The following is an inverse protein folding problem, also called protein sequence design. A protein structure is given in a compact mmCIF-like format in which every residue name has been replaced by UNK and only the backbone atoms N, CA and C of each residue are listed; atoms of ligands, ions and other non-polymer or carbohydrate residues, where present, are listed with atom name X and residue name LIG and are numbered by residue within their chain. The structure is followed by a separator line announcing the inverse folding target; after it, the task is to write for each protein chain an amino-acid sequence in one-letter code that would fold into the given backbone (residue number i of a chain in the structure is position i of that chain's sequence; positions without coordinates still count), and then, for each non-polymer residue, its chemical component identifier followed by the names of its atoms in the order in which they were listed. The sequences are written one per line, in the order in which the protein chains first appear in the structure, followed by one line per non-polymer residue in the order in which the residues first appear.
data_IF_625087336646
#
_entry.id   IF_625087336646
#
_cell.length_a   1.000
_cell.length_b   1.000
_cell.length_c   1.000
_cell.angle_alpha   90.00
_cell.angle_beta   90.00
_cell.angle_gamma   90.00
#
_symmetry.space_group_name_H-M   'P 1'
#
loop_
_entity.id
_entity.type
_entity.pdbx_description
1 polymer ?
#
# COMPACT_ATOMS: atom_id res chain seq x y z
N UNK A 1 1.49 -11.19 8.61
CA UNK A 1 1.65 -9.56 8.93
C UNK A 1 0.09 -9.15 9.49
N UNK A 2 -0.42 -8.45 8.49
CA UNK A 2 -1.86 -7.91 9.36
C UNK A 2 -2.89 -9.22 9.80
N UNK A 3 -2.79 -10.27 8.90
CA UNK A 3 -3.71 -11.68 9.63
C UNK A 3 -3.04 -11.73 10.77
N UNK A 4 -2.06 -11.74 11.09
CA UNK A 4 -1.51 -12.36 12.67
C UNK A 4 -1.86 -11.01 13.54
N UNK A 5 -2.16 -10.11 13.24
CA UNK A 5 -2.68 -9.19 14.39
C UNK A 5 -4.03 -9.23 14.42
N UNK A 6 -4.90 -10.18 14.02
CA UNK A 6 -6.29 -10.15 13.85
C UNK A 6 -7.32 -9.40 12.93
N UNK A 7 -6.52 -9.34 11.97
CA UNK A 7 -7.27 -8.17 10.62
C UNK A 7 -7.83 -9.22 10.11
N UNK A 8 -9.18 -8.39 9.24
CA UNK A 8 -9.15 -9.56 8.57
C UNK A 8 -9.30 -8.97 7.03
N UNK A 9 -9.01 -9.85 6.51
CA UNK A 9 -7.63 -9.21 5.07
C UNK A 9 -8.83 -10.24 3.62
N UNK A 10 -8.88 -9.14 2.75
CA UNK A 10 -9.13 -9.57 1.61
C UNK A 10 -8.46 -9.46 0.52
N UNK A 11 -8.18 -10.15 -0.64
CA UNK A 11 -7.43 -10.27 -1.57
C UNK A 11 -8.26 -9.93 -2.86
N UNK A 12 -7.98 -8.79 -3.50
CA UNK A 12 -8.65 -8.72 -4.78
C UNK A 12 -7.39 -8.54 -5.92
N UNK A 13 -8.05 -9.13 -7.09
CA UNK A 13 -6.92 -8.88 -8.73
C UNK A 13 -7.63 -8.22 -9.48
N UNK A 14 -7.51 -8.65 -10.66
CA UNK A 14 -7.69 -8.49 -11.98
C UNK A 14 -9.10 -8.67 -12.63
N UNK A 15 -9.61 -9.90 -11.99
CA UNK A 15 -10.49 -11.06 -11.93
C UNK A 15 -11.97 -11.25 -10.87
N UNK A 16 -10.90 -10.23 -9.96
CA UNK A 16 -12.64 -9.75 -8.88
C UNK A 16 -13.32 -9.44 -9.47
N UNK A 17 -14.57 -9.45 -9.37
CA UNK A 17 -15.96 -9.05 -9.69
C UNK A 17 -16.51 -7.63 -8.46
N UNK A 18 -17.25 -6.29 -8.88
CA UNK A 18 -17.39 -5.85 -8.01
C UNK A 18 -16.17 -5.22 -7.48
N UNK A 19 -15.10 -5.31 -7.91
CA UNK A 19 -13.95 -4.64 -7.33
C UNK A 19 -14.51 -3.26 -6.26
N UNK A 20 -15.09 -2.22 -6.68
CA UNK A 20 -15.80 -1.06 -5.73
C UNK A 20 -16.23 -1.41 -4.01
N UNK A 21 -16.85 -2.71 -4.56
CA UNK A 21 -17.67 -3.09 -3.14
C UNK A 21 -16.48 -3.50 -2.31
N UNK A 22 -15.79 -3.93 -2.83
CA UNK A 22 -14.32 -4.74 -1.82
C UNK A 22 -13.61 -3.28 -1.15
N UNK A 23 -13.55 -2.41 -2.05
CA UNK A 23 -12.30 -1.56 -2.27
C UNK A 23 -13.11 -0.50 -0.29
N UNK A 24 -14.62 0.10 -1.35
CA UNK A 24 -15.12 0.44 0.23
C UNK A 24 -15.52 0.19 1.03
N UNK A 25 -15.47 -1.27 0.99
CA UNK A 25 -15.48 -1.93 2.76
C UNK A 25 -14.45 -1.75 3.78
N UNK A 26 -13.47 -1.50 2.85
CA UNK A 26 -11.82 -1.44 3.47
C UNK A 26 -11.27 -0.22 4.63
N UNK A 27 -11.23 -0.25 5.79
CA UNK A 27 -10.42 0.65 6.44
C UNK A 27 -9.28 0.88 6.27
N UNK A 28 -8.10 -0.02 5.65
CA UNK A 28 -6.97 0.58 4.99
C UNK A 28 -7.06 -0.67 3.72
N UNK A 29 -6.81 0.48 2.92
CA UNK A 29 -6.62 -0.08 1.25
C UNK A 29 -5.20 -0.07 0.85
N UNK A 30 -4.97 -0.83 0.40
CA UNK A 30 -3.29 -1.10 -0.30
C UNK A 30 -3.43 -1.76 -1.73
N UNK A 31 -2.82 -0.62 -2.56
CA UNK A 31 -3.47 -0.59 -4.29
C UNK A 31 -1.69 -0.90 -4.66
N UNK A 32 -1.76 -2.13 -5.14
CA UNK A 32 -0.80 -2.32 -5.89
C UNK A 32 -1.20 -3.36 -7.32
N UNK A 33 -1.85 -1.77 -8.08
CA UNK A 33 -2.10 -2.79 -9.89
C UNK A 33 -1.26 -2.32 -10.94
N UNK A 34 -0.89 -1.29 -11.02
CA UNK A 34 -0.06 -0.81 -11.80
C UNK A 34 -0.58 -0.25 -13.20
N UNK A 35 -1.87 0.05 -12.39
CA UNK A 35 -2.90 1.29 -13.53
C UNK A 35 -2.90 2.39 -12.95
N UNK A 36 -2.39 3.55 -13.98
CA UNK A 36 -2.82 5.03 -13.13
C UNK A 36 -3.62 5.56 -12.96
N UNK A 37 -3.94 5.84 -11.66
CA UNK A 37 -5.33 6.19 -11.02
C UNK A 37 -6.33 5.67 -11.46
N UNK A 38 -6.14 3.88 -11.24
CA UNK A 38 -7.15 2.79 -11.40
C UNK A 38 -8.44 3.56 -10.07
N UNK A 39 -8.01 3.81 -9.16
CA UNK A 39 -8.51 3.50 -7.74
C UNK A 39 -9.29 5.40 -7.27
N UNK A 40 -10.71 5.45 -7.81
CA UNK A 40 -11.04 7.20 -7.14
C UNK A 40 -11.79 6.82 -6.57
N UNK A 41 -12.30 8.32 -5.31
CA UNK A 41 -13.10 8.50 -4.35
C UNK A 41 -13.75 8.13 -4.12
N UNK A 42 -14.86 7.35 -5.06
CA UNK A 42 -16.22 6.74 -5.24
C UNK A 42 -15.81 5.08 -4.65
N UNK A 43 -14.37 4.34 -5.11
CA UNK A 43 -14.27 3.33 -4.43
C UNK A 43 -13.63 3.10 -2.96
N UNK A 44 -13.28 4.40 -2.51
CA UNK A 44 -13.30 4.05 -1.12
C UNK A 44 -13.68 4.82 0.04
N UNK A 45 -13.94 4.08 1.36
CA UNK A 45 -14.18 4.42 2.50
C UNK A 45 -14.17 5.33 2.95
N UNK A 46 -15.19 6.68 3.63
CA UNK A 46 -14.56 7.40 4.02
C UNK A 46 -13.55 7.37 5.79
N UNK A 47 -12.93 8.33 5.57
CA UNK A 47 -11.97 7.96 6.78
C UNK A 47 -11.19 6.51 6.61
N UNK A 48 -10.86 6.03 5.39
CA UNK A 48 -10.40 5.06 5.43
C UNK A 48 -8.70 5.21 5.15
N UNK A 49 -7.72 4.59 5.51
CA UNK A 49 -6.40 4.56 5.22
C UNK A 49 -6.15 4.20 4.12
N UNK A 50 -5.12 5.01 2.79
CA UNK A 50 -4.76 4.24 1.64
C UNK A 50 -3.43 4.33 1.20
N UNK A 51 -2.98 3.19 1.31
CA UNK A 51 -1.69 2.96 0.83
C UNK A 51 -1.23 2.99 -0.64
N UNK A 52 -1.17 3.74 -1.44
CA UNK A 52 -0.54 3.80 -2.72
C UNK A 52 1.13 3.12 -2.90
N UNK A 53 1.08 1.68 -3.32
CA UNK A 53 2.41 1.19 -4.04
C UNK A 53 2.32 1.21 -5.66
N UNK A 54 1.70 1.67 -5.88
CA UNK A 54 1.93 1.82 -7.42
C UNK A 54 3.19 3.08 -7.79
N UNK A 55 3.64 2.51 -9.22
CA UNK A 55 4.75 3.58 -9.54
C UNK A 55 4.44 3.55 -10.73
N UNK A 56 3.87 4.69 -11.79
CA UNK A 56 3.64 4.61 -13.16
C UNK A 56 4.26 5.72 -13.70
N UNK A 57 4.90 6.07 -14.47
CA UNK A 57 5.75 6.73 -15.23
C UNK A 57 4.82 7.64 -16.70
N UNK A 58 4.00 9.03 -16.54
CA UNK A 58 3.38 9.85 -17.37
C UNK A 58 3.91 9.06 -18.69
N UNK A 59 3.52 9.84 -19.49
CA UNK A 59 3.66 10.65 -20.91
C UNK A 59 4.80 11.53 -21.12
N UNK A 60 4.54 12.64 -19.96
CA UNK A 60 4.78 13.72 -19.54
C UNK A 60 6.00 13.72 -18.92
N UNK A 61 6.44 12.40 -18.29
CA UNK A 61 7.64 11.79 -17.39
C UNK A 61 7.26 11.76 -16.22
N UNK A 62 6.40 12.56 -15.53
CA UNK A 62 5.95 12.55 -13.89
C UNK A 62 5.29 11.39 -13.92
N UNK A 63 5.32 11.46 -12.19
CA UNK A 63 4.86 10.03 -11.93
C UNK A 63 3.94 9.97 -11.03
N UNK A 64 2.91 8.91 -11.41
CA UNK A 64 1.66 9.23 -10.49
C UNK A 64 1.72 7.52 -9.74
N UNK A 65 0.41 6.98 -8.54
CA UNK A 65 0.45 5.82 -8.41
C UNK A 65 -1.01 5.28 -9.05
N UNK A 66 -1.63 4.30 -8.06
CA UNK A 66 -2.43 3.94 -8.78
C UNK A 66 -3.95 4.39 -8.36
N UNK A 67 -3.92 5.05 -7.43
CA UNK A 67 -4.81 5.85 -6.88
C UNK A 67 -4.72 7.56 -7.34
N UNK A 68 -6.23 7.79 -7.39
CA UNK A 68 -6.21 9.52 -8.00
C UNK A 68 -6.12 10.08 -6.82
N UNK A 69 -5.38 10.81 -6.41
CA UNK A 69 -4.69 10.95 -5.46
C UNK A 69 -5.46 11.99 -5.18
N UNK A 70 -5.60 12.92 -6.09
CA UNK A 70 -6.84 14.19 -5.63
C UNK A 70 -7.98 14.17 -5.36
N UNK A 71 -8.81 13.21 -5.55
CA UNK A 71 -9.91 12.91 -5.50
C UNK A 71 -10.09 11.96 -4.20
N UNK A 72 -9.24 11.21 -3.92
CA UNK A 72 -9.63 10.45 -2.72
C UNK A 72 -8.68 10.95 -1.55
N UNK A 73 -7.90 12.05 -2.00
CA UNK A 73 -7.76 12.82 -0.24
C UNK A 73 -8.30 13.22 0.70
N UNK A 74 -9.82 14.08 -0.55
CA UNK A 74 -10.46 14.19 0.04
C UNK A 74 -11.67 13.40 1.05
N UNK A 75 -11.57 12.41 0.90
CA UNK A 75 -12.02 11.38 1.45
C UNK A 75 -11.36 10.37 2.50
N UNK A 76 -10.45 9.74 1.85
CA UNK A 76 -9.42 9.30 3.09
C UNK A 76 -9.02 9.95 3.97
N UNK A 77 -8.96 9.26 5.57
CA UNK A 77 -8.50 9.77 6.91
C UNK A 77 -6.95 9.93 6.31
N UNK A 78 -5.87 9.11 5.65
CA UNK A 78 -4.76 9.00 5.83
C UNK A 78 -4.61 8.16 4.14
N UNK A 79 -3.13 8.99 3.22
CA UNK A 79 -3.34 8.65 1.80
C UNK A 79 -1.56 9.01 1.65
N UNK A 80 -0.92 8.08 1.26
CA UNK A 80 0.58 8.13 0.43
C UNK A 80 0.50 8.91 -0.39
N UNK A 81 1.76 9.64 -0.80
CA UNK A 81 1.66 10.12 -2.27
C UNK A 81 2.44 9.33 -2.89
N UNK A 82 2.80 9.46 -4.28
CA UNK A 82 3.84 9.19 -5.37
C UNK A 82 4.46 10.46 -5.96
N UNK A 83 5.24 10.88 -6.24
CA UNK A 83 6.42 9.94 -5.57
C UNK A 83 6.50 9.67 -3.82
N UNK A 84 7.21 9.54 -3.12
CA UNK A 84 7.84 10.29 -1.85
C UNK A 84 6.69 9.06 -0.67
N UNK A 85 6.22 8.62 -1.04
CA UNK A 85 5.72 7.83 0.01
C UNK A 85 5.78 6.11 0.18
N UNK A 86 5.24 5.15 -0.52
CA UNK A 86 5.85 3.96 -0.80
C UNK A 86 7.43 3.61 -0.59
N UNK A 87 7.50 4.51 -1.32
CA UNK A 87 8.83 4.35 -1.99
C UNK A 87 10.22 4.65 -1.03
N UNK A 88 9.80 5.79 -0.45
CA UNK A 88 11.27 6.21 0.78
C UNK A 88 11.32 5.06 1.85
N UNK A 89 9.48 4.37 2.28
CA UNK A 89 9.57 3.35 3.40
C UNK A 89 10.20 1.99 2.93
N UNK A 90 9.79 1.99 1.94
CA UNK A 90 10.32 0.35 1.33
C UNK A 90 12.04 0.57 1.69
N UNK A 91 12.51 1.17 1.48
CA UNK A 91 14.32 1.49 1.67
C UNK A 91 14.07 1.34 3.46
N UNK A 92 13.47 1.98 4.15
CA UNK A 92 13.85 1.84 5.23
C UNK A 92 13.18 0.95 6.06
N UNK A 93 12.35 0.11 5.37
CA UNK A 93 11.96 -1.26 5.68
C UNK A 93 13.28 -2.14 5.49
N UNK A 94 13.94 -1.86 4.15
CA UNK A 94 14.87 -2.67 4.19
C UNK A 94 16.10 -2.79 4.85
N UNK A 95 16.22 -1.60 5.17
CA UNK A 95 17.52 -1.27 6.37
C UNK A 95 17.16 -1.95 7.71
N UNK A 96 16.02 -1.60 8.37
CA UNK A 96 15.83 -2.35 9.43
C UNK A 96 15.92 -3.91 9.29
N UNK A 97 14.72 -4.63 8.04
CA UNK A 97 14.81 -5.90 8.31
C UNK A 97 16.15 -6.77 7.82
N UNK A 98 17.06 -6.05 7.42
CA UNK A 98 18.26 -6.72 7.22
C UNK A 98 18.90 -6.58 8.63
N UNK A 99 18.92 -5.82 9.81
CA UNK A 99 19.40 -5.73 10.85
C UNK A 99 18.69 -6.40 11.34
N UNK A 100 17.70 -6.80 11.44
CA UNK A 100 17.06 -7.73 12.70
C UNK A 100 17.26 -8.98 12.07
N UNK A 101 17.61 -9.36 10.57
CA UNK A 101 18.04 -10.29 10.14
C UNK A 101 19.78 -10.58 10.46
N UNK A 102 20.51 -10.08 10.48
CA UNK A 102 21.79 -9.82 11.36
C UNK A 102 21.81 -10.43 12.87
N UNK A 103 20.86 -9.45 13.62
CA UNK A 103 20.62 -9.98 14.87
C UNK A 103 20.04 -11.04 15.61
N UNK A 104 19.09 -11.56 13.98
CA UNK A 104 18.27 -13.24 14.54
C UNK A 104 19.99 -14.01 14.03
N UNK A 105 20.66 -13.69 13.11
CA UNK A 105 21.81 -14.64 12.77
C UNK A 105 23.02 -15.13 13.66
N UNK A 106 23.15 -13.89 14.62
CA UNK A 106 23.92 -13.61 15.58
C UNK A 106 23.65 -14.17 16.61
N UNK A 107 22.00 -14.07 16.85
CA UNK A 107 21.56 -14.81 18.54
C UNK A 107 21.61 -16.52 18.00
N UNK A 108 21.56 -17.13 17.12
CA UNK A 108 21.54 -18.18 16.81
C UNK A 108 22.66 -18.62 16.69
N UNK A 109 24.14 -18.44 16.44
CA UNK A 109 25.34 -18.47 16.70
C UNK A 109 25.82 -18.81 18.30
N UNK A 110 25.48 -17.99 18.96
CA UNK A 110 25.61 -17.99 20.01
C UNK A 110 24.87 -19.02 20.71
N UNK A 111 23.54 -19.41 20.19
CA UNK A 111 22.86 -20.36 20.90
C UNK A 111 23.41 -21.71 20.77
N UNK A 112 23.97 -21.80 19.41
CA UNK A 112 24.83 -22.79 18.80
C UNK A 112 26.30 -23.71 19.25
#
# INVERSE_FOLDING_TARGET
MLLEQGATVTICNSKTRNLPDFTRSADILVVAIGKPRMINAAMVKPGATVIDVGINRLQDGKLCGDVDFESVKEVAGYITPVPNGVGPMTITMLLGNTILAAERAAHHKKIT
#
